data_IF_782817592281
#
_entry.id   IF_782817592281
#
_cell.length_a   1.000
_cell.length_b   1.000
_cell.length_c   1.000
_cell.angle_alpha   90.00
_cell.angle_beta   90.00
_cell.angle_gamma   90.00
#
_symmetry.space_group_name_H-M   'P 1'
#
loop_
_entity.id
_entity.type
_entity.pdbx_description
1 polymer ?
#
# COMPACT_ATOMS: atom_id res chain seq x y z
N UNK A 1 -11.63 16.67 -30.11
CA UNK A 1 -10.85 15.13 -30.38
C UNK A 1 -10.80 15.02 -29.19
N UNK A 2 -11.15 13.66 -28.83
CA UNK A 2 -10.70 12.95 -27.38
C UNK A 2 -9.11 12.40 -27.36
N UNK A 3 -8.57 12.42 -26.56
CA UNK A 3 -6.58 12.22 -27.01
C UNK A 3 -6.86 10.94 -27.08
N UNK A 4 -6.76 9.76 -28.23
CA UNK A 4 -6.27 8.27 -28.17
C UNK A 4 -4.96 7.95 -26.98
N UNK A 5 -5.36 7.43 -26.02
CA UNK A 5 -3.94 6.53 -25.16
C UNK A 5 -3.38 5.75 -26.20
N UNK A 6 -1.89 6.47 -26.08
CA UNK A 6 -0.96 5.74 -26.73
C UNK A 6 -0.51 4.68 -25.54
N UNK A 7 -0.47 3.67 -26.46
CA UNK A 7 -0.27 2.29 -25.54
C UNK A 7 1.48 2.33 -25.32
N UNK A 8 2.23 2.96 -26.37
CA UNK A 8 3.49 3.11 -25.68
C UNK A 8 3.87 3.64 -24.71
N UNK A 9 3.05 4.65 -24.46
CA UNK A 9 3.56 5.32 -23.07
C UNK A 9 3.96 5.10 -21.52
N UNK A 10 3.30 3.65 -21.84
CA UNK A 10 3.27 2.72 -20.49
C UNK A 10 4.71 2.19 -20.17
N UNK A 11 5.62 2.22 -20.71
CA UNK A 11 6.75 1.42 -21.20
C UNK A 11 7.84 1.49 -19.68
N UNK A 12 8.00 2.26 -18.99
CA UNK A 12 8.56 2.30 -17.22
C UNK A 12 8.65 2.20 -16.22
N UNK A 13 7.35 1.82 -15.81
CA UNK A 13 6.51 1.52 -14.45
C UNK A 13 7.30 0.10 -14.20
N UNK A 14 8.26 -0.23 -13.33
CA UNK A 14 8.43 -1.76 -12.95
C UNK A 14 6.87 -1.66 -12.19
N UNK A 15 6.42 -3.32 -12.70
CA UNK A 15 5.04 -3.43 -12.04
C UNK A 15 5.38 -4.20 -10.74
N UNK A 16 5.25 -4.07 -9.78
CA UNK A 16 5.54 -5.00 -8.80
C UNK A 16 4.45 -5.61 -8.75
N UNK A 17 4.76 -7.24 -8.78
CA UNK A 17 3.45 -8.09 -8.99
C UNK A 17 3.85 -8.60 -6.54
N UNK A 18 2.47 -8.44 -6.72
CA UNK A 18 2.57 -8.67 -4.93
C UNK A 18 2.36 -9.79 -5.56
N UNK A 19 3.15 -10.55 -4.56
CA UNK A 19 3.31 -12.15 -4.56
C UNK A 19 2.55 -12.52 -3.34
N UNK A 20 1.69 -13.89 -3.77
CA UNK A 20 1.07 -14.30 -2.35
C UNK A 20 -0.18 -14.67 -2.83
N UNK A 21 -1.34 -15.41 -2.22
CA UNK A 21 -3.11 -15.45 -2.70
C UNK A 21 -3.53 -14.98 -1.82
N UNK A 22 -4.66 -14.84 -1.75
CA UNK A 22 -5.45 -14.64 -0.54
C UNK A 22 -5.53 -14.99 0.65
N UNK A 23 -5.32 -14.58 1.92
CA UNK A 23 -5.22 -15.15 3.06
C UNK A 23 -6.41 -15.57 3.49
N UNK A 24 -6.66 -16.73 4.31
CA UNK A 24 -7.83 -17.34 4.94
C UNK A 24 -8.06 -16.10 5.72
N UNK A 25 -9.39 -15.60 5.29
CA UNK A 25 -10.06 -14.59 6.34
C UNK A 25 -9.92 -15.15 8.03
N UNK A 26 -9.99 -16.32 8.31
CA UNK A 26 -10.61 -17.02 9.43
C UNK A 26 -8.93 -16.98 10.33
N UNK A 27 -7.91 -16.82 9.78
CA UNK A 27 -7.06 -16.27 10.40
C UNK A 27 -5.89 -15.65 9.72
N UNK A 28 -6.23 -14.48 10.24
CA UNK A 28 -5.40 -13.04 9.99
C UNK A 28 -3.70 -13.12 10.30
N UNK A 29 -2.66 -12.89 9.93
CA UNK A 29 -1.25 -12.79 10.60
C UNK A 29 -1.14 -11.51 11.40
N UNK A 30 -0.78 -11.58 12.29
CA UNK A 30 -0.62 -10.72 13.91
C UNK A 30 0.24 -9.79 13.27
N UNK A 31 -0.31 -8.30 13.95
CA UNK A 31 0.44 -7.07 13.48
C UNK A 31 -0.24 -6.20 12.25
N UNK A 32 0.68 -5.86 11.18
CA UNK A 32 0.00 -5.38 9.89
C UNK A 32 -0.77 -6.73 9.09
N UNK A 33 -1.99 -7.14 9.03
CA UNK A 33 -2.59 -7.73 7.97
C UNK A 33 -1.87 -7.51 6.55
N UNK A 34 -1.40 -7.16 6.33
CA UNK A 34 -0.59 -6.82 4.76
C UNK A 34 0.65 -6.66 4.75
N UNK A 35 1.41 -6.87 5.79
CA UNK A 35 2.54 -7.32 5.73
C UNK A 35 3.02 -8.64 5.36
N UNK A 36 2.60 -10.11 4.70
CA UNK A 36 2.72 -10.81 4.24
C UNK A 36 3.41 -10.89 2.85
N UNK A 37 2.77 -9.47 2.52
CA UNK A 37 2.87 -9.13 0.78
C UNK A 37 2.96 -7.89 0.44
N UNK A 38 3.29 -7.59 1.54
CA UNK A 38 3.66 -6.16 1.77
C UNK A 38 5.29 -5.82 1.50
N UNK A 39 6.01 -5.24 0.23
CA UNK A 39 7.43 -4.99 -0.30
C UNK A 39 8.29 -4.14 1.04
N UNK A 40 7.32 -3.15 1.79
CA UNK A 40 7.99 -2.38 2.51
C UNK A 40 7.83 -2.75 4.09
N UNK A 41 7.56 -3.98 4.41
CA UNK A 41 7.29 -5.18 5.87
C UNK A 41 8.63 -4.86 6.40
N UNK A 42 8.97 -4.69 7.37
CA UNK A 42 9.66 -4.63 8.43
C UNK A 42 9.27 -5.26 9.73
N UNK A 43 10.23 -5.77 10.79
CA UNK A 43 9.69 -6.57 11.81
C UNK A 43 8.73 -5.70 12.77
N UNK A 44 8.46 -4.20 12.78
CA UNK A 44 7.29 -3.86 13.49
C UNK A 44 6.06 -4.37 12.59
N UNK A 45 5.79 -4.94 11.16
CA UNK A 45 4.71 -4.92 10.73
C UNK A 45 4.47 -6.00 11.14
N UNK A 46 5.08 -6.76 11.56
CA UNK A 46 4.67 -8.32 12.40
C UNK A 46 4.20 -8.46 13.60
N UNK A 47 4.43 -7.68 14.28
CA UNK A 47 4.34 -7.49 15.79
C UNK A 47 3.50 -6.49 15.96
N UNK A 48 3.25 -5.39 15.47
CA UNK A 48 2.13 -4.36 16.10
C UNK A 48 1.55 -3.80 14.60
N UNK A 49 0.07 -3.73 15.07
CA UNK A 49 -0.62 -3.16 13.89
C UNK A 49 -0.85 -1.73 14.02
N UNK A 50 -0.69 -1.09 12.60
CA UNK A 50 -0.48 -0.10 12.56
C UNK A 50 -1.97 0.61 12.86
N UNK A 51 -1.28 1.90 13.58
CA UNK A 51 -2.33 2.88 13.64
C UNK A 51 -2.73 3.70 12.68
N UNK A 52 -4.63 4.00 12.54
CA UNK A 52 -4.82 5.03 11.67
C UNK A 52 -4.83 6.43 11.83
N UNK A 53 -4.24 7.34 10.91
CA UNK A 53 -3.55 8.32 10.30
C UNK A 53 -3.92 9.42 9.35
N UNK A 54 -4.79 9.90 9.65
CA UNK A 54 -5.11 10.86 8.43
C UNK A 54 -4.10 11.97 7.32
N UNK A 55 -3.84 11.36 6.42
CA UNK A 55 -3.04 11.78 5.25
C UNK A 55 -4.09 12.79 4.40
N UNK A 56 -5.20 13.01 5.08
CA UNK A 56 -6.04 14.18 3.96
C UNK A 56 -5.27 15.76 3.73
N UNK A 57 -5.55 16.06 2.78
CA UNK A 57 -5.53 17.62 2.98
C UNK A 57 -6.66 18.48 2.56
N UNK A 58 -5.98 19.80 2.98
CA UNK A 58 -7.44 20.87 2.90
C UNK A 58 -8.18 20.76 1.71
N UNK A 59 -9.27 20.35 1.72
CA UNK A 59 -10.18 20.27 0.88
C UNK A 59 -10.45 19.33 0.11
N UNK A 60 -9.76 17.86 0.39
CA UNK A 60 -9.83 16.59 -0.71
C UNK A 60 -10.86 15.74 0.53
N UNK A 61 -11.11 16.55 1.84
CA UNK A 61 -11.70 15.06 2.97
C UNK A 61 -10.54 14.66 3.44
N UNK A 62 -10.80 13.65 4.89
CA UNK A 62 -10.21 12.33 5.34
C UNK A 62 -9.51 11.17 4.51
N UNK A 63 -8.47 11.19 4.60
CA UNK A 63 -7.46 10.33 3.73
C UNK A 63 -6.64 9.26 4.85
N UNK A 64 -7.87 8.33 5.09
CA UNK A 64 -7.13 7.19 6.67
C UNK A 64 -6.08 6.49 6.09
N UNK A 65 -4.67 6.11 6.80
CA UNK A 65 -4.25 5.15 6.47
C UNK A 65 -3.29 4.28 7.55
N UNK A 66 -3.73 3.40 7.34
CA UNK A 66 -2.88 2.17 8.90
C UNK A 66 -1.61 1.72 7.81
N UNK A 67 -0.39 2.35 8.13
CA UNK A 67 0.28 1.90 7.85
C UNK A 67 1.92 2.71 8.37
N UNK A 68 2.58 1.37 8.92
CA UNK A 68 3.61 1.97 9.88
C UNK A 68 4.92 2.90 8.99
N UNK A 69 5.07 2.92 7.91
CA UNK A 69 5.67 3.48 6.90
C UNK A 69 5.39 4.55 6.12
N UNK A 70 3.60 4.89 6.24
CA UNK A 70 2.92 6.30 5.55
C UNK A 70 3.57 7.67 5.79
N UNK A 71 4.21 8.56 4.76
CA UNK A 71 4.98 9.33 4.90
C UNK A 71 6.32 9.45 4.72
N UNK A 72 6.67 8.02 4.48
CA UNK A 72 8.63 7.78 4.42
C UNK A 72 8.52 7.77 3.12
N UNK A 73 8.45 8.82 2.20
CA UNK A 73 8.72 8.51 0.53
C UNK A 73 9.95 7.91 0.68
N UNK A 74 10.25 6.87 -0.06
CA UNK A 74 11.55 6.20 -0.81
C UNK A 74 11.94 6.95 -1.35
N UNK A 75 13.23 7.58 -1.40
CA UNK A 75 13.74 8.88 -2.66
C UNK A 75 14.03 7.50 -3.47
#
# INVERSE_FOLDING_TARGET
AIPEPDPKAGGTRRRIVLGGGVPDPSKPPPGCHFHPRCPLATEICTKVDPARRDFGSAGTGQHLVACHHAGEATS
#
